data_IF_613819372070
#
_entry.id   IF_613819372070
#
_cell.length_a   1.000
_cell.length_b   1.000
_cell.length_c   1.000
_cell.angle_alpha   90.00
_cell.angle_beta   90.00
_cell.angle_gamma   90.00
#
_symmetry.space_group_name_H-M   'P 1'
#
loop_
_entity.id
_entity.type
_entity.pdbx_description
1 polymer ?
#
# COMPACT_ATOMS: atom_id res chain seq x y z
N UNK A 1 1.40 -2.29 -33.01
CA UNK A 1 2.57 -2.95 -32.63
C UNK A 1 4.03 -2.05 -32.20
N UNK A 2 3.60 -2.30 -31.17
CA UNK A 2 4.45 -1.09 -30.33
C UNK A 2 6.01 -1.85 -29.94
N UNK A 3 7.07 -0.96 -30.82
CA UNK A 3 8.84 -1.69 -30.40
C UNK A 3 9.03 -2.44 -28.79
N UNK A 4 9.41 -3.49 -29.03
CA UNK A 4 10.07 -4.18 -28.01
C UNK A 4 11.45 -2.87 -27.38
N UNK A 5 10.82 -2.46 -26.22
CA UNK A 5 11.33 -1.58 -25.24
C UNK A 5 12.68 -1.91 -25.04
N UNK A 6 14.02 -1.04 -25.03
CA UNK A 6 15.17 -1.54 -24.94
C UNK A 6 15.43 -2.20 -23.37
N UNK A 7 16.28 -3.54 -23.26
CA UNK A 7 16.24 -4.30 -22.36
C UNK A 7 16.86 -3.51 -21.08
N UNK A 8 17.66 -2.71 -21.65
CA UNK A 8 17.96 -1.66 -20.06
C UNK A 8 16.66 -1.43 -19.79
N UNK A 9 15.73 -0.62 -19.99
CA UNK A 9 14.23 -0.62 -19.18
C UNK A 9 13.57 -1.84 -18.15
N UNK A 10 14.21 -2.81 -18.52
CA UNK A 10 13.79 -3.62 -17.92
C UNK A 10 14.67 -4.47 -16.61
N UNK A 11 15.51 -4.08 -16.36
CA UNK A 11 16.83 -4.08 -15.37
C UNK A 11 16.59 -3.13 -13.78
N UNK A 12 16.43 -1.76 -14.79
CA UNK A 12 15.90 -0.35 -13.79
C UNK A 12 15.64 -0.94 -12.08
N UNK A 13 14.39 -1.50 -11.94
CA UNK A 13 14.03 -1.81 -10.74
C UNK A 13 15.14 -2.53 -10.03
N UNK A 14 15.91 -3.33 -10.84
CA UNK A 14 16.86 -4.35 -9.74
C UNK A 14 17.77 -3.46 -9.03
N UNK A 15 18.58 -2.51 -10.11
CA UNK A 15 19.14 -1.63 -9.39
C UNK A 15 19.28 -0.50 -8.47
N UNK A 16 17.48 -0.30 -8.57
CA UNK A 16 17.21 0.42 -7.45
C UNK A 16 16.99 -0.75 -6.16
N UNK A 17 16.84 -1.12 -6.17
CA UNK A 17 16.56 -2.20 -4.77
C UNK A 17 18.09 -2.65 -4.71
N UNK A 18 19.02 -2.87 -5.67
CA UNK A 18 20.26 -3.40 -5.47
C UNK A 18 20.88 -2.55 -4.37
N UNK A 19 20.89 -1.12 -4.83
CA UNK A 19 21.39 0.08 -4.30
C UNK A 19 20.49 0.41 -3.27
N UNK A 20 19.41 -0.02 -2.99
CA UNK A 20 18.64 0.52 -1.54
C UNK A 20 19.26 0.34 -0.18
N UNK A 21 19.87 -0.45 0.13
CA UNK A 21 20.72 -0.53 1.35
C UNK A 21 21.30 0.26 1.79
N UNK A 22 22.21 0.63 0.84
CA UNK A 22 23.43 1.42 0.66
C UNK A 22 23.08 2.98 1.10
N UNK A 23 22.29 3.40 0.82
CA UNK A 23 21.81 4.90 1.64
C UNK A 23 21.55 4.49 3.09
N UNK A 24 20.87 3.92 3.75
CA UNK A 24 21.13 3.52 5.13
C UNK A 24 22.24 3.26 5.54
N UNK A 25 23.03 2.05 4.94
CA UNK A 25 24.46 2.12 5.36
C UNK A 25 25.28 3.34 5.54
N UNK A 26 25.31 4.53 4.11
CA UNK A 26 26.19 5.52 4.45
C UNK A 26 25.59 6.25 5.64
N UNK A 27 24.53 6.43 6.05
CA UNK A 27 23.24 7.40 7.23
C UNK A 27 24.66 6.55 8.43
N UNK A 28 24.29 5.05 8.62
CA UNK A 28 24.89 4.60 9.68
C UNK A 28 26.76 4.88 10.10
N UNK A 29 27.12 4.54 8.61
CA UNK A 29 28.42 5.00 8.80
C UNK A 29 28.59 6.11 9.16
N UNK A 30 27.97 7.44 8.35
CA UNK A 30 28.67 8.50 8.41
C UNK A 30 28.23 9.08 9.98
N UNK A 31 27.19 8.45 11.12
CA UNK A 31 27.27 8.48 12.24
C UNK A 31 28.33 7.96 13.03
N UNK A 32 28.83 6.72 12.32
CA UNK A 32 29.40 5.95 13.54
C UNK A 32 31.02 6.42 13.15
N UNK A 33 31.43 6.62 11.58
CA UNK A 33 32.81 6.80 11.79
C UNK A 33 33.07 8.04 12.83
N UNK A 34 31.82 9.34 12.37
CA UNK A 34 31.76 10.32 13.10
C UNK A 34 32.10 10.57 14.92
N UNK A 35 31.41 9.67 15.22
CA UNK A 35 31.48 9.39 16.77
C UNK A 35 32.66 8.76 16.84
N UNK A 36 33.30 8.04 15.92
CA UNK A 36 34.40 7.43 16.32
C UNK A 36 36.10 8.27 16.28
N UNK A 37 36.01 9.18 15.53
CA UNK A 37 36.80 9.77 15.39
C UNK A 37 36.91 10.95 16.24
N UNK A 38 35.73 11.78 16.76
CA UNK A 38 35.74 12.68 17.44
C UNK A 38 35.31 12.09 19.17
N UNK A 39 35.24 11.10 19.21
CA UNK A 39 34.96 10.62 20.62
C UNK A 39 35.81 9.34 21.32
N UNK A 40 35.87 8.27 20.33
CA UNK A 40 37.06 7.02 20.53
C UNK A 40 38.24 7.58 20.53
N UNK A 41 38.58 7.95 19.47
CA UNK A 41 40.01 8.71 18.87
C UNK A 41 40.72 9.09 19.82
N UNK A 42 40.16 10.71 20.14
CA UNK A 42 41.29 10.85 21.28
C UNK A 42 41.50 10.10 22.51
N UNK A 43 40.65 9.00 23.15
CA UNK A 43 40.89 7.95 24.46
C UNK A 43 41.95 6.91 24.03
N UNK A 44 42.00 6.62 22.47
CA UNK A 44 43.47 5.84 21.98
C UNK A 44 44.81 6.50 22.43
N UNK A 45 45.63 5.28 22.82
CA UNK A 45 47.09 5.08 22.60
C UNK A 45 47.81 5.63 21.05
N UNK A 46 48.39 5.84 20.53
CA UNK A 46 49.15 5.69 19.35
C UNK A 46 49.36 4.12 18.54
N UNK A 47 49.57 3.23 19.65
CA UNK A 47 49.44 1.59 19.32
C UNK A 47 47.69 1.24 19.04
N UNK A 48 47.24 1.71 19.90
CA UNK A 48 45.34 1.13 20.24
C UNK A 48 44.93 1.81 18.98
N UNK A 49 45.14 2.77 18.68
CA UNK A 49 45.01 3.99 17.08
C UNK A 49 45.03 3.13 15.84
N UNK A 50 46.47 2.67 15.46
CA UNK A 50 46.58 1.71 14.46
C UNK A 50 46.02 0.62 14.52
N UNK A 51 46.14 -0.48 15.98
CA UNK A 51 45.20 -1.26 15.38
C UNK A 51 43.42 -1.44 15.60
N UNK A 52 42.69 -0.48 15.67
CA UNK A 52 42.06 0.33 15.57
C UNK A 52 41.33 0.53 14.15
N UNK A 53 42.07 1.37 13.43
CA UNK A 53 41.86 1.73 12.33
C UNK A 53 42.74 0.54 11.17
N UNK A 54 43.43 -0.24 11.56
CA UNK A 54 43.38 -1.71 10.96
C UNK A 54 42.74 -2.33 11.14
N UNK A 55 41.85 -3.07 12.25
CA UNK A 55 40.86 -3.95 12.27
C UNK A 55 39.41 -3.15 11.82
N UNK A 56 38.84 -2.00 11.48
CA UNK A 56 38.10 -1.19 10.50
C UNK A 56 38.24 -1.78 9.04
N UNK A 57 39.65 -1.54 8.71
CA UNK A 57 40.22 -1.78 7.05
C UNK A 57 40.14 -3.27 7.04
N UNK A 58 40.00 -4.07 7.46
CA UNK A 58 40.35 -5.47 7.61
C UNK A 58 38.84 -5.89 7.82
N UNK A 59 37.86 -5.19 9.08
CA UNK A 59 36.64 -6.46 9.13
C UNK A 59 35.79 -5.69 7.77
N UNK A 60 36.09 -4.51 7.01
CA UNK A 60 35.58 -4.02 5.56
C UNK A 60 35.94 -4.59 4.54
N UNK A 61 37.10 -5.28 4.75
CA UNK A 61 37.27 -5.79 3.47
C UNK A 61 37.14 -7.34 3.35
N UNK A 62 36.96 -8.15 4.68
CA UNK A 62 36.82 -9.12 4.73
C UNK A 62 35.24 -9.70 4.94
N UNK A 63 34.59 -8.34 5.65
CA UNK A 63 32.87 -9.01 5.84
C UNK A 63 32.27 -8.02 5.03
N UNK A 64 32.44 -7.02 4.31
CA UNK A 64 31.66 -6.74 3.43
C UNK A 64 31.36 -6.87 1.96
N UNK A 65 32.32 -7.84 1.29
CA UNK A 65 32.43 -8.13 0.41
C UNK A 65 31.36 -9.19 -0.40
N UNK A 66 31.47 -10.24 0.55
CA UNK A 66 30.14 -11.28 0.81
C UNK A 66 28.84 -11.15 0.60
N UNK A 67 29.03 -10.21 2.14
CA UNK A 67 27.49 -9.91 2.25
C UNK A 67 26.87 -8.54 1.03
N UNK A 68 27.76 -8.19 0.52
CA UNK A 68 26.97 -7.24 -1.05
C UNK A 68 27.15 -8.45 -1.72
N UNK A 69 27.88 -9.44 -1.88
CA UNK A 69 27.43 -10.57 -3.47
C UNK A 69 26.22 -11.06 -2.71
N UNK A 70 25.98 -11.46 -1.78
CA UNK A 70 24.93 -12.02 -0.96
C UNK A 70 23.88 -11.19 -1.19
N UNK A 71 23.37 -10.04 -0.99
CA UNK A 71 22.21 -9.40 -1.54
C UNK A 71 22.23 -9.03 -2.63
N UNK A 72 23.02 -8.59 -3.53
CA UNK A 72 22.96 -8.71 -4.94
C UNK A 72 22.69 -10.18 -5.61
N UNK A 73 23.18 -10.91 -5.20
CA UNK A 73 22.60 -12.46 -5.80
C UNK A 73 21.30 -12.60 -5.46
N UNK A 74 20.37 -12.41 -4.15
CA UNK A 74 19.11 -12.16 -3.63
C UNK A 74 18.43 -11.32 -4.58
N UNK A 75 18.96 -10.07 -4.60
CA UNK A 75 17.87 -9.73 -5.70
C UNK A 75 18.21 -9.59 -6.87
N UNK A 76 19.72 -9.84 -7.91
CA UNK A 76 19.39 -10.36 -9.13
C UNK A 76 18.71 -11.60 -9.59
N UNK A 77 18.81 -12.81 -8.78
CA UNK A 77 17.97 -14.02 -8.57
C UNK A 77 16.17 -13.62 -9.24
N UNK A 78 16.31 -12.57 -9.26
CA UNK A 78 14.41 -12.48 -9.22
C UNK A 78 14.47 -11.74 -10.30
N UNK A 79 15.65 -11.28 -11.55
CA UNK A 79 15.68 -10.27 -12.30
C UNK A 79 14.97 -11.42 -13.43
N UNK A 80 15.16 -12.39 -13.69
CA UNK A 80 14.81 -13.28 -14.83
C UNK A 80 13.10 -13.91 -14.53
N UNK A 81 13.03 -14.58 -13.14
CA UNK A 81 11.47 -14.47 -12.93
C UNK A 81 10.63 -13.77 -13.07
N UNK A 82 11.30 -12.48 -13.03
CA UNK A 82 10.52 -10.94 -13.32
C UNK A 82 9.95 -10.72 -14.92
N UNK A 83 11.14 -11.09 -15.83
CA UNK A 83 11.08 -10.33 -17.32
C UNK A 83 10.00 -11.75 -17.62
N UNK A 84 10.31 -12.67 -17.39
CA UNK A 84 9.15 -14.00 -18.03
C UNK A 84 8.22 -13.76 -17.77
N UNK A 85 7.52 -13.34 -15.88
CA UNK A 85 6.18 -13.06 -15.76
C UNK A 85 5.81 -11.27 -16.31
N UNK A 86 6.25 -10.69 -16.74
CA UNK A 86 6.38 -9.50 -17.36
C UNK A 86 5.73 -9.24 -18.65
N UNK A 87 6.70 -10.16 -19.35
CA UNK A 87 6.63 -9.73 -20.58
C UNK A 87 5.43 -11.32 -21.47
N UNK A 88 4.84 -11.48 -20.39
CA UNK A 88 3.61 -12.83 -20.74
C UNK A 88 4.07 -14.31 -21.45
N UNK A 89 5.96 -14.41 -21.24
CA UNK A 89 6.52 -15.08 -22.19
C UNK A 89 5.34 -16.75 -21.42
N UNK A 90 5.19 -17.65 -22.59
CA UNK A 90 4.59 -18.99 -22.76
C UNK A 90 5.71 -19.92 -21.35
N UNK A 91 6.31 -19.52 -20.78
CA UNK A 91 6.73 -20.18 -19.88
C UNK A 91 6.18 -20.25 -18.88
N UNK A 92 5.32 -21.26 -18.75
CA UNK A 92 4.45 -21.61 -16.98
C UNK A 92 5.31 -22.04 -16.48
N UNK A 93 5.30 -20.88 -15.51
CA UNK A 93 5.90 -21.22 -13.82
C UNK A 93 5.34 -21.98 -13.33
N UNK A 94 5.38 -23.38 -12.78
CA UNK A 94 4.13 -23.97 -11.96
C UNK A 94 4.06 -23.34 -10.65
N UNK A 95 3.21 -23.78 -9.99
CA UNK A 95 2.54 -23.48 -8.81
C UNK A 95 3.33 -22.81 -7.50
N UNK A 96 4.07 -24.11 -7.31
CA UNK A 96 4.64 -24.31 -6.39
C UNK A 96 6.17 -23.02 -6.49
N UNK A 97 6.33 -23.23 -7.93
CA UNK A 97 7.43 -21.92 -8.08
C UNK A 97 7.14 -20.55 -7.97
N UNK A 98 6.05 -20.02 -8.17
CA UNK A 98 5.79 -19.07 -8.14
C UNK A 98 5.40 -18.76 -6.50
N UNK A 99 4.20 -19.56 -5.99
CA UNK A 99 4.56 -19.41 -4.31
C UNK A 99 5.80 -19.08 -3.62
N UNK A 100 6.71 -19.68 -4.09
CA UNK A 100 8.09 -19.41 -3.50
C UNK A 100 8.63 -18.39 -3.82
N UNK A 101 8.05 -17.69 -4.98
CA UNK A 101 9.25 -16.34 -5.93
C UNK A 101 8.11 -15.17 -4.72
N UNK A 102 6.88 -15.35 -4.78
CA UNK A 102 6.27 -14.46 -3.95
C UNK A 102 6.75 -14.53 -2.57
N UNK A 103 6.78 -15.63 -1.60
CA UNK A 103 7.26 -15.85 -0.71
C UNK A 103 8.68 -14.88 -0.37
N UNK A 104 9.31 -15.06 -1.35
CA UNK A 104 11.26 -14.04 -0.86
C UNK A 104 11.04 -12.70 -1.63
N UNK A 105 10.00 -12.33 -2.08
CA UNK A 105 9.56 -11.09 -2.64
C UNK A 105 9.26 -10.02 -1.19
N UNK A 106 8.51 -10.94 -0.61
CA UNK A 106 7.39 -10.50 0.17
C UNK A 106 8.62 -10.54 1.39
N UNK A 107 9.31 -11.36 1.53
CA UNK A 107 10.32 -11.44 2.66
C UNK A 107 11.71 -11.04 2.61
N UNK A 108 12.21 -10.45 1.25
CA UNK A 108 12.81 -9.64 0.90
C UNK A 108 13.98 -8.35 1.63
N UNK A 109 12.70 -7.65 2.24
CA UNK A 109 13.55 -6.53 3.52
C UNK A 109 13.82 -6.88 4.67
N UNK A 110 13.30 -8.68 4.94
CA UNK A 110 13.71 -9.13 5.89
C UNK A 110 15.31 -9.57 5.73
N UNK A 111 15.48 -10.41 4.34
CA UNK A 111 16.49 -10.55 4.32
C UNK A 111 17.68 -9.27 3.88
N UNK A 112 17.63 -8.38 3.80
CA UNK A 112 18.26 -6.89 3.52
C UNK A 112 18.65 -6.71 5.30
N UNK A 113 17.86 -6.49 5.81
CA UNK A 113 17.65 -6.22 6.91
C UNK A 113 18.40 -7.06 7.84
N UNK A 114 18.71 -8.54 8.03
CA UNK A 114 19.55 -9.18 8.16
C UNK A 114 21.01 -9.13 8.08
N UNK A 115 21.28 -9.06 6.51
CA UNK A 115 22.42 -9.25 5.92
C UNK A 115 23.24 -7.43 6.91
N UNK A 116 22.37 -6.71 6.31
CA UNK A 116 22.88 -5.69 7.09
C UNK A 116 23.47 -5.18 8.83
N UNK A 117 22.04 -6.07 9.06
CA UNK A 117 22.60 -6.13 10.90
C UNK A 117 23.33 -7.07 11.32
N UNK A 118 23.73 -8.24 10.61
CA UNK A 118 25.23 -9.20 10.83
C UNK A 118 26.62 -8.19 10.59
N UNK A 119 26.52 -7.65 9.46
CA UNK A 119 27.52 -6.81 8.95
C UNK A 119 27.87 -5.23 10.11
N UNK A 120 26.77 -5.02 11.04
CA UNK A 120 26.95 -4.06 11.82
C UNK A 120 27.39 -4.58 13.22
N UNK A 121 26.53 -5.70 13.66
CA UNK A 121 26.87 -6.22 15.04
C UNK A 121 27.79 -7.24 15.01
N UNK A 122 28.45 -7.79 14.09
CA UNK A 122 29.82 -8.22 14.14
C UNK A 122 31.03 -7.62 13.81
N UNK A 123 30.47 -6.47 13.62
CA UNK A 123 31.80 -5.48 13.98
C UNK A 123 32.58 -5.09 14.97
N UNK A 124 30.90 -5.16 16.14
CA UNK A 124 31.59 -4.38 17.28
C UNK A 124 32.49 -5.73 18.07
N UNK A 125 32.32 -6.67 17.86
CA UNK A 125 33.05 -7.89 18.63
C UNK A 125 34.72 -7.52 17.84
N UNK A 126 34.89 -7.67 16.79
CA UNK A 126 35.79 -7.63 15.50
C UNK A 126 36.47 -6.16 15.99
N UNK A 127 36.14 -5.36 16.19
CA UNK A 127 37.05 -3.96 16.52
C UNK A 127 37.34 -3.64 17.82
N UNK A 128 36.99 -4.11 19.08
CA UNK A 128 36.56 -4.91 20.42
C UNK A 128 38.56 -5.56 20.39
N UNK A 129 38.40 -6.78 19.35
CA UNK A 129 39.05 -7.66 19.96
C UNK A 129 40.00 -7.17 19.17
N UNK A 130 40.46 -6.37 17.78
CA UNK A 130 41.57 -5.60 17.38
C UNK A 130 42.52 -4.81 18.28
N UNK A 131 41.21 -3.64 19.04
CA UNK A 131 42.16 -3.06 20.13
C UNK A 131 42.70 -3.94 21.34
N UNK A 132 42.39 -5.42 21.36
CA UNK A 132 43.19 -5.93 22.42
C UNK A 132 44.30 -7.21 21.71
N UNK A 133 45.03 -6.52 20.68
CA UNK A 133 45.98 -6.77 19.84
C UNK A 133 47.32 -5.60 20.21
N UNK A 134 46.64 -4.13 21.10
CA UNK A 134 47.67 -3.70 20.95
C UNK A 134 48.23 -4.09 22.79
N UNK A 135 49.15 -3.43 22.83
CA UNK A 135 50.27 -3.76 23.70
C UNK A 135 49.51 -3.04 25.00
N UNK A 136 48.82 -1.70 24.71
CA UNK A 136 48.19 -1.43 26.18
C UNK A 136 47.15 -2.18 26.53
N UNK A 137 46.52 -2.18 27.94
CA UNK A 137 45.56 -2.77 28.54
C UNK A 137 44.31 -1.33 27.92
N UNK A 138 43.61 -2.40 27.11
CA UNK A 138 42.09 -1.20 27.10
C UNK A 138 41.30 -0.95 28.17
N UNK A 139 40.62 0.06 28.72
CA UNK A 139 39.72 0.84 29.21
C UNK A 139 38.07 -0.02 28.83
N UNK A 140 37.69 -0.44 29.66
CA UNK A 140 36.30 -1.26 29.44
C UNK A 140 35.39 0.09 29.05
N UNK A 141 36.03 1.36 29.48
CA UNK A 141 34.48 2.62 28.97
C UNK A 141 35.22 2.47 27.34
N UNK A 142 35.97 2.09 26.70
CA UNK A 142 36.28 2.18 25.17
C UNK A 142 35.53 1.28 24.51
N UNK A 143 35.30 -0.23 25.17
CA UNK A 143 34.85 -0.92 24.49
C UNK A 143 32.90 -1.18 24.83
N UNK A 144 32.78 -0.45 25.90
CA UNK A 144 31.24 0.13 25.74
C UNK A 144 30.89 1.32 25.04
N UNK A 145 31.72 2.05 24.77
CA UNK A 145 31.74 3.37 23.69
C UNK A 145 31.44 3.07 22.55
N UNK A 146 32.35 1.73 21.88
CA UNK A 146 32.07 1.11 20.32
C UNK A 146 30.65 0.56 20.22
N UNK A 147 30.28 -0.67 21.44
CA UNK A 147 29.40 -1.25 20.99
C UNK A 147 28.30 -0.78 21.00
N UNK A 148 27.66 0.75 21.40
CA UNK A 148 26.49 1.16 21.60
C UNK A 148 26.71 2.34 20.82
N UNK A 149 28.08 2.66 19.67
CA UNK A 149 27.90 3.20 18.75
C UNK A 149 27.80 2.62 17.63
N UNK A 150 28.29 1.30 17.62
CA UNK A 150 27.54 0.09 16.73
C UNK A 150 26.01 -0.49 16.59
N UNK A 151 25.74 -0.26 17.48
CA UNK A 151 24.22 -0.76 18.44
C UNK A 151 23.27 0.09 17.58
N UNK A 152 23.49 1.75 17.66
CA UNK A 152 22.77 2.96 17.22
C UNK A 152 22.82 2.79 15.53
N UNK A 153 24.07 2.62 15.30
CA UNK A 153 24.34 3.02 13.64
C UNK A 153 23.54 1.36 13.01
N UNK A 154 23.67 0.27 13.95
CA UNK A 154 23.28 -1.01 13.00
C UNK A 154 21.51 -0.69 13.28
N UNK A 155 20.83 0.05 14.25
CA UNK A 155 19.51 0.04 14.49
C UNK A 155 18.86 1.41 13.45
N UNK A 156 20.07 2.45 12.99
CA UNK A 156 19.44 3.55 12.05
C UNK A 156 19.61 2.34 10.68
N UNK A 157 20.25 1.98 10.50
CA UNK A 157 20.47 1.12 9.26
C UNK A 157 19.87 -0.17 8.77
N UNK A 158 19.55 -0.46 9.56
CA UNK A 158 18.53 -1.99 9.49
C UNK A 158 16.99 -1.03 9.01
N UNK A 159 16.49 -0.20 10.36
CA UNK A 159 15.03 0.30 9.92
C UNK A 159 15.19 1.04 8.97
N UNK A 160 16.01 2.00 8.47
CA UNK A 160 15.83 2.55 6.84
C UNK A 160 16.15 1.64 5.86
N UNK A 161 17.01 0.52 5.91
CA UNK A 161 17.22 -0.47 4.90
C UNK A 161 16.10 -0.88 4.87
N UNK A 162 15.04 -1.16 5.73
CA UNK A 162 14.12 -2.45 5.74
C UNK A 162 12.82 -1.61 4.89
N UNK A 163 12.21 -0.41 5.40
CA UNK A 163 11.42 0.16 4.41
C UNK A 163 12.24 0.44 3.30
N UNK A 164 12.87 1.09 2.89
CA UNK A 164 13.28 1.59 1.64
C UNK A 164 13.04 0.30 0.75
N UNK A 165 13.65 -0.84 1.25
CA UNK A 165 13.84 -1.94 0.48
C UNK A 165 11.96 -2.43 0.12
N UNK A 166 11.19 -2.38 1.42
CA UNK A 166 9.89 -2.93 1.51
C UNK A 166 9.30 -1.52 0.43
N UNK A 167 9.55 -0.18 0.41
CA UNK A 167 8.23 0.46 -0.58
C UNK A 167 9.10 0.24 -2.21
N UNK A 168 10.55 -0.11 -2.38
CA UNK A 168 10.52 -0.37 -3.49
C UNK A 168 10.25 -1.66 -3.94
N UNK A 169 9.97 -2.85 -3.28
CA UNK A 169 9.49 -4.09 -3.28
C UNK A 169 8.02 -3.98 -3.93
N UNK A 170 7.42 -2.93 -2.97
CA UNK A 170 5.89 -3.00 -3.11
C UNK A 170 6.03 -2.02 -4.66
N UNK A 171 6.83 -1.10 -4.98
CA UNK A 171 5.95 0.05 -5.98
C UNK A 171 6.70 -1.23 -7.87
N UNK A 172 8.07 -1.77 -7.50
CA UNK A 172 8.55 -2.63 -8.48
C UNK A 172 7.93 -4.17 -8.84
N UNK A 173 8.04 -4.90 -7.67
CA UNK A 173 7.88 -5.77 -7.73
C UNK A 173 6.31 -6.51 -7.21
N UNK A 174 5.75 -5.97 -6.65
CA UNK A 174 4.57 -6.18 -6.32
C UNK A 174 3.64 -6.46 -7.39
N UNK A 175 3.32 -5.73 -8.73
CA UNK A 175 2.40 -5.33 -9.45
C UNK A 175 2.50 -6.65 -10.32
N UNK A 176 4.44 -7.04 -10.34
CA UNK A 176 4.52 -7.78 -11.33
C UNK A 176 4.26 -9.67 -10.82
N UNK A 177 4.74 -10.47 -9.65
CA UNK A 177 4.49 -10.89 -8.88
C UNK A 177 3.17 -11.71 -8.20
N UNK A 178 2.27 -10.81 -8.20
CA UNK A 178 0.83 -10.64 -7.53
C UNK A 178 0.09 -10.23 -8.63
N UNK A 179 0.02 -10.26 -9.72
CA UNK A 179 -1.35 -9.60 -10.46
C UNK A 179 -2.22 -10.68 -10.54
N UNK A 180 -1.92 -11.87 -10.13
CA UNK A 180 -3.25 -12.65 -9.58
C UNK A 180 -3.87 -13.52 -8.25
N UNK A 181 -2.85 -12.91 -6.97
CA UNK A 181 -2.97 -12.94 -6.10
C UNK A 181 -2.40 -12.08 -4.74
N UNK A 182 -3.39 -11.96 -3.80
CA UNK A 182 -3.03 -10.74 -2.84
C UNK A 182 -1.58 -11.22 -1.92
N UNK A 183 -0.81 -9.99 -2.01
CA UNK A 183 0.18 -10.23 -0.91
C UNK A 183 0.39 -10.42 0.34
N UNK A 184 -1.03 -10.10 1.13
CA UNK A 184 -1.69 -10.71 2.66
C UNK A 184 -1.88 -12.08 2.20
N UNK A 185 -1.99 -12.72 1.49
CA UNK A 185 -2.66 -13.71 1.28
C UNK A 185 -1.26 -15.19 1.18
N UNK A 186 -0.19 -14.63 1.17
CA UNK A 186 1.35 -15.30 0.87
C UNK A 186 1.63 -15.96 1.98
N UNK A 187 1.43 -17.60 1.87
CA UNK A 187 1.95 -18.50 2.90
C UNK A 187 3.17 -18.31 3.28
N UNK A 188 3.87 -18.12 4.63
CA UNK A 188 5.38 -18.12 4.65
C UNK A 188 6.15 -16.63 4.96
N UNK A 189 5.09 -15.80 4.11
CA UNK A 189 6.07 -13.91 4.19
C UNK A 189 5.44 -13.65 5.73
N UNK A 190 6.83 -13.27 6.20
CA UNK A 190 6.66 -12.18 7.16
C UNK A 190 6.50 -11.16 7.03
N UNK A 191 5.21 -10.77 7.31
CA UNK A 191 4.46 -9.15 7.37
C UNK A 191 4.78 -8.63 8.51
N UNK A 192 5.44 -7.03 8.74
CA UNK A 192 5.08 -6.44 9.97
C UNK A 192 3.75 -5.40 9.74
N UNK A 193 2.92 -5.69 10.58
CA UNK A 193 2.43 -4.90 10.89
C UNK A 193 2.32 -3.75 11.14
N UNK A 194 0.89 -2.72 10.96
CA UNK A 194 1.31 -1.39 11.37
C UNK A 194 1.78 -0.90 12.46
N UNK A 195 1.31 -1.62 13.41
CA UNK A 195 1.68 -1.26 14.84
C UNK A 195 3.24 -2.26 15.16
N UNK A 196 3.89 -2.81 14.68
CA UNK A 196 5.38 -3.27 14.52
C UNK A 196 6.16 -2.30 13.72
N UNK A 197 5.48 -1.61 12.92
CA UNK A 197 6.10 -0.38 11.99
C UNK A 197 6.00 0.80 12.67
N UNK A 198 5.01 1.01 13.63
CA UNK A 198 5.39 2.28 14.75
C UNK A 198 6.09 1.99 15.73
N UNK A 199 6.27 0.50 16.15
CA UNK A 199 7.52 0.25 17.13
C UNK A 199 8.74 0.24 16.39
N UNK A 200 8.90 -0.17 15.71
CA UNK A 200 10.74 0.08 14.83
C UNK A 200 10.94 1.18 14.92
N UNK A 201 10.00 2.01 13.99
CA UNK A 201 10.38 3.54 13.90
C UNK A 201 10.45 4.15 15.50
N UNK A 202 9.66 4.07 16.25
CA UNK A 202 10.05 4.48 17.57
C UNK A 202 11.53 4.25 18.40
N UNK A 203 11.68 2.85 17.98
CA UNK A 203 12.84 2.43 18.29
C UNK A 203 14.03 3.13 17.55
N UNK A 204 13.49 3.25 16.50
CA UNK A 204 15.05 3.67 15.70
C UNK A 204 15.17 5.78 15.97
N UNK A 205 14.11 5.87 16.16
CA UNK A 205 13.74 7.82 16.14
C UNK A 205 13.88 7.77 17.41
N UNK A 206 13.31 7.46 18.60
CA UNK A 206 12.97 7.93 19.56
C UNK A 206 14.16 7.53 20.49
N UNK A 207 14.33 6.03 20.46
CA UNK A 207 15.80 5.92 20.96
C UNK A 207 17.10 5.96 20.47
N UNK A 208 17.32 6.17 19.24
CA UNK A 208 19.18 6.57 19.18
C UNK A 208 19.50 7.59 19.27
N UNK A 209 18.70 8.86 19.09
CA UNK A 209 18.78 10.24 19.55
C UNK A 209 19.45 9.97 21.12
N UNK A 210 18.41 9.69 21.60
CA UNK A 210 18.37 9.72 23.61
C UNK A 210 19.10 8.62 23.84
N UNK A 211 20.13 7.99 23.78
CA UNK A 211 21.13 7.21 23.67
C UNK A 211 22.43 7.71 23.00
N UNK A 212 22.36 8.44 22.05
CA UNK A 212 23.07 9.25 21.18
C UNK A 212 23.94 10.51 22.19
N UNK A 213 22.88 10.63 22.84
CA UNK A 213 22.45 12.22 23.61
C UNK A 213 23.52 11.61 24.74
N UNK A 214 23.10 10.96 25.36
CA UNK A 214 23.54 10.38 26.70
C UNK A 214 24.95 10.08 26.62
N UNK A 215 25.23 9.42 25.02
CA UNK A 215 26.76 9.16 25.39
C UNK A 215 27.21 10.09 25.26
N UNK A 216 26.65 11.53 24.42
CA UNK A 216 27.83 12.52 24.29
C UNK A 216 28.52 12.82 25.45
N UNK A 217 26.96 13.38 26.26
CA UNK A 217 27.08 13.55 28.21
C UNK A 217 28.04 12.68 28.65
N UNK A 218 27.86 11.52 28.55
CA UNK A 218 28.66 10.49 29.56
C UNK A 218 30.16 10.63 29.27
N UNK A 219 30.45 10.81 27.74
CA UNK A 219 31.72 11.22 27.33
C UNK A 219 32.36 12.06 27.80
N UNK A 220 32.75 13.20 28.57
CA UNK A 220 32.90 13.81 29.23
C UNK A 220 33.65 14.74 28.56
N UNK A 221 33.90 16.37 29.07
CA UNK A 221 34.16 17.58 28.10
C UNK A 221 35.25 17.71 27.55
N UNK A 222 35.15 18.33 26.13
CA UNK A 222 35.90 19.47 25.59
C UNK A 222 35.37 20.17 24.82
N UNK A 223 35.84 21.67 24.94
CA UNK A 223 35.00 22.90 23.86
C UNK A 223 34.65 22.17 22.82
N UNK A 224 33.26 21.78 22.57
CA UNK A 224 32.98 21.15 21.60
C UNK A 224 32.60 22.23 20.65
N UNK A 225 33.72 22.62 19.34
CA UNK A 225 33.62 23.65 17.95
C UNK A 225 32.08 23.33 18.05
N UNK A 226 31.59 24.85 17.53
CA UNK A 226 30.26 25.21 16.70
C UNK A 226 29.85 24.08 15.88
N UNK A 227 30.77 23.83 14.89
CA UNK A 227 31.06 22.88 13.48
C UNK A 227 30.47 21.38 14.52
N UNK A 228 30.79 21.12 15.28
CA UNK A 228 30.69 20.25 16.03
C UNK A 228 29.31 19.42 16.37
N UNK A 229 28.60 20.79 16.89
CA UNK A 229 26.69 20.56 17.47
C UNK A 229 26.36 20.55 16.02
N UNK A 230 26.85 21.44 15.38
CA UNK A 230 25.86 21.86 13.77
C UNK A 230 26.08 21.03 12.94
N UNK A 231 27.05 19.78 12.44
CA UNK A 231 27.11 18.67 12.16
C UNK A 231 26.08 17.65 12.88
N UNK A 232 26.36 17.49 14.21
CA UNK A 232 25.01 16.62 14.74
C UNK A 232 23.80 16.93 14.43
N UNK A 233 23.51 18.35 14.81
CA UNK A 233 21.99 18.87 14.35
C UNK A 233 21.55 18.51 13.23
N UNK A 234 22.55 18.70 12.11
CA UNK A 234 22.39 18.84 10.39
C UNK A 234 21.90 17.18 10.37
N UNK A 235 22.69 16.26 10.65
CA UNK A 235 22.61 14.80 10.79
C UNK A 235 20.85 14.22 11.40
N UNK A 236 21.23 14.74 12.53
CA UNK A 236 19.93 14.66 13.42
C UNK A 236 18.36 14.75 12.34
N UNK A 237 18.53 15.99 12.05
CA UNK A 237 17.69 16.79 11.20
C UNK A 237 17.42 15.64 9.98
N UNK A 238 18.58 15.34 8.89
CA UNK A 238 18.21 14.99 7.84
C UNK A 238 17.58 13.45 8.21
N UNK A 239 17.87 12.19 9.47
CA UNK A 239 18.35 11.40 9.49
C UNK A 239 16.52 11.77 9.90
N UNK A 240 15.74 12.33 10.80
CA UNK A 240 14.44 12.83 10.85
C UNK A 240 13.36 12.86 9.73
N UNK A 241 14.15 14.04 9.42
CA UNK A 241 13.29 14.25 7.66
C UNK A 241 13.07 13.05 6.64
N UNK A 242 14.21 11.74 6.45
CA UNK A 242 14.40 10.94 5.69
C UNK A 242 13.53 9.90 6.40
N UNK A 243 12.82 9.75 7.49
CA UNK A 243 12.23 9.01 8.26
C UNK A 243 10.57 9.17 8.37
N UNK A 244 10.80 10.69 8.38
CA UNK A 244 9.22 11.66 8.00
C UNK A 244 9.21 11.06 6.91
N UNK A 245 9.69 11.42 5.58
CA UNK A 245 9.67 10.79 4.42
C UNK A 245 8.88 9.43 4.13
N UNK A 246 9.55 8.50 4.71
CA UNK A 246 9.40 6.85 4.57
C UNK A 246 8.28 6.87 5.35
N UNK A 247 7.67 7.60 6.28
CA UNK A 247 6.52 7.71 7.23
C UNK A 247 5.09 7.98 6.14
N UNK A 248 5.25 8.84 5.50
CA UNK A 248 4.44 9.34 4.15
C UNK A 248 4.16 8.54 3.13
N UNK A 249 5.42 7.65 2.98
CA UNK A 249 5.10 7.09 2.10
C UNK A 249 4.54 5.36 2.31
N UNK A 250 4.88 5.16 3.24
CA UNK A 250 4.25 3.95 3.92
C UNK A 250 2.68 3.84 4.55
N UNK A 251 2.43 4.71 5.30
CA UNK A 251 1.17 5.15 5.88
C UNK A 251 -0.07 6.42 5.19
N UNK A 252 0.91 7.48 4.89
CA UNK A 252 -0.20 8.52 4.79
C UNK A 252 -0.60 8.81 3.41
N UNK A 253 0.30 8.36 2.22
CA UNK A 253 -0.17 7.57 0.89
C UNK A 253 -1.19 7.28 0.68
N UNK A 254 -1.25 5.92 1.39
CA UNK A 254 -2.31 5.06 1.50
C UNK A 254 -3.86 5.82 1.82
N UNK A 255 -3.45 6.59 3.28
CA UNK A 255 -4.36 7.18 3.55
C UNK A 255 -5.23 8.53 3.08
N UNK A 256 -4.51 9.11 2.24
CA UNK A 256 -4.84 9.71 1.14
C UNK A 256 -5.67 8.99 -0.11
N UNK A 257 -4.90 8.04 -0.56
CA UNK A 257 -5.94 7.45 -2.04
C UNK A 257 -6.82 6.87 -0.93
N UNK A 258 -6.73 6.49 -0.31
CA UNK A 258 -8.69 5.78 0.39
C UNK A 258 -9.76 6.42 0.51
N UNK A 259 -8.97 8.00 1.02
CA UNK A 259 -10.10 8.99 1.97
C UNK A 259 -10.62 10.09 0.16
N UNK A 260 -9.38 9.55 -0.73
CA UNK A 260 -9.64 10.61 -2.18
C UNK A 260 -10.41 9.82 -2.67
N UNK A 261 -10.41 8.48 -2.75
CA UNK A 261 -11.30 7.19 -3.14
C UNK A 261 -13.31 7.58 -2.88
N UNK A 262 -12.82 7.09 -1.65
CA UNK A 262 -14.14 7.44 -0.49
C UNK A 262 -14.98 8.96 -0.90
N UNK A 263 -14.57 9.67 -1.05
CA UNK A 263 -15.07 11.23 -1.85
C UNK A 263 -15.36 11.06 -2.89
N UNK A 264 -14.67 10.47 -4.01
CA UNK A 264 -14.99 10.20 -4.93
C UNK A 264 -16.42 9.21 -5.15
N UNK A 265 -16.59 8.21 -4.21
CA UNK A 265 -17.88 7.09 -4.27
C UNK A 265 -18.97 8.08 -3.75
N UNK A 266 -18.71 9.02 -3.04
CA UNK A 266 -19.95 9.70 -2.57
C UNK A 266 -20.05 10.78 -3.40
N UNK A 267 -19.37 11.12 -4.26
CA UNK A 267 -19.90 12.17 -5.48
C UNK A 267 -21.07 11.29 -6.74
N UNK A 268 -20.79 10.44 -6.35
CA UNK A 268 -21.84 9.00 -6.99
C UNK A 268 -20.84 8.55 -8.46
N UNK A 269 -19.18 8.53 -8.55
CA UNK A 269 -18.20 7.74 -8.97
C UNK A 269 -18.28 6.65 -8.87
N UNK A 270 -18.92 6.11 -8.91
CA UNK A 270 -18.60 4.07 -8.66
C UNK A 270 -17.89 3.32 -9.54
N UNK A 271 -17.13 4.07 -10.21
CA UNK A 271 -15.85 3.60 -11.21
C UNK A 271 -14.84 3.48 -10.78
N UNK A 272 -14.69 4.57 -9.51
CA UNK A 272 -13.54 4.40 -8.70
C UNK A 272 -13.08 3.21 -8.17
N UNK A 273 -11.66 2.77 -8.22
CA UNK A 273 -11.15 1.39 -7.94
C UNK A 273 -9.70 1.93 -7.48
N UNK A 274 -8.77 1.33 -5.59
CA UNK A 274 -7.48 1.36 -5.41
C UNK A 274 -7.00 0.36 -5.88
N UNK A 275 -6.45 0.44 -6.87
CA UNK A 275 -5.05 -0.60 -7.37
C UNK A 275 -3.73 -0.49 -6.65
N UNK A 276 -4.07 -0.89 -5.50
CA UNK A 276 -2.26 -0.69 -4.93
C UNK A 276 -2.41 -1.90 -3.72
N UNK A 277 -1.13 -2.61 -3.73
CA UNK A 277 -1.03 -4.01 -3.50
C UNK A 277 -0.29 -3.37 -2.55
N UNK A 278 -0.55 -4.26 -1.08
CA UNK A 278 -0.27 -4.40 0.15
C UNK A 278 -0.50 -5.53 0.74
N UNK A 279 0.79 -6.05 1.83
CA UNK A 279 0.86 -6.82 2.17
C UNK A 279 0.33 -6.99 3.87
N UNK A 280 0.38 -5.27 4.38
CA UNK A 280 -0.07 -5.42 5.66
C UNK A 280 -1.87 -4.91 5.64
N UNK A 281 -2.16 -4.56 6.78
CA UNK A 281 -3.40 -4.35 7.19
C UNK A 281 -4.02 -3.13 6.04
N UNK A 282 -3.53 -2.75 5.42
CA UNK A 282 -3.92 -2.03 4.35
C UNK A 282 -4.80 -2.80 3.47
N UNK A 283 -3.79 -3.90 2.79
CA UNK A 283 -4.08 -4.94 1.89
C UNK A 283 -5.99 -5.50 1.73
N UNK A 284 -6.32 -5.89 3.58
CA UNK A 284 -7.67 -6.47 3.58
C UNK A 284 -8.43 -5.10 3.11
N UNK A 285 -8.02 -4.14 4.21
CA UNK A 285 -8.92 -2.96 3.51
C UNK A 285 -9.43 -2.23 2.18
N UNK A 286 -8.22 -2.08 1.89
CA UNK A 286 -8.32 -1.62 0.46
C UNK A 286 -9.66 -2.74 -0.87
N UNK A 287 -9.12 -3.95 0.00
CA UNK A 287 -9.80 -4.89 -0.86
C UNK A 287 -11.16 -4.97 -0.57
N UNK A 288 -11.89 -4.99 0.90
CA UNK A 288 -13.04 -4.69 0.92
C UNK A 288 -13.34 -3.38 0.81
N UNK A 289 -13.10 -2.58 0.75
CA UNK A 289 -13.36 -1.00 0.54
C UNK A 289 -13.66 -1.18 -0.98
N UNK A 290 -12.90 -1.90 -2.53
CA UNK A 290 -13.49 -2.64 -3.32
C UNK A 290 -14.19 -2.68 -3.92
N UNK A 291 -15.08 -3.66 -2.90
CA UNK A 291 -15.86 -4.73 -2.86
C UNK A 291 -17.17 -3.94 -2.69
N UNK A 292 -17.05 -3.67 -1.78
CA UNK A 292 -18.05 -2.57 -1.30
C UNK A 292 -18.33 -1.76 -2.35
N UNK A 293 -17.50 -0.83 -2.91
CA UNK A 293 -18.11 -0.09 -4.09
C UNK A 293 -18.31 -0.78 -5.53
N UNK A 294 -18.13 -1.91 -5.44
CA UNK A 294 -18.71 -3.14 -6.61
C UNK A 294 -20.17 -3.09 -6.46
N UNK A 295 -20.22 -3.52 -5.03
CA UNK A 295 -21.67 -4.13 -4.64
C UNK A 295 -22.56 -2.77 -4.76
N UNK A 296 -22.34 -1.62 -4.57
CA UNK A 296 -23.03 -0.60 -4.52
C UNK A 296 -23.10 -0.40 -6.08
N UNK A 297 -22.75 -0.45 -6.65
CA UNK A 297 -22.50 -0.40 -7.91
C UNK A 297 -23.58 -1.13 -8.92
N UNK A 298 -23.49 -2.48 -8.33
CA UNK A 298 -24.01 -3.73 -9.07
C UNK A 298 -25.91 -3.56 -8.35
N UNK A 299 -26.01 -2.90 -7.53
CA UNK A 299 -27.30 -2.20 -7.01
C UNK A 299 -27.74 -1.43 -7.12
N UNK A 300 -27.19 -0.13 -7.66
CA UNK A 300 -27.58 0.71 -8.57
C UNK A 300 -27.82 0.48 -10.05
N UNK A 301 -26.84 -0.26 -10.68
CA UNK A 301 -27.63 -0.86 -11.88
C UNK A 301 -28.82 -1.84 -12.02
N UNK A 302 -28.83 -2.51 -11.28
CA UNK A 302 -30.34 -3.17 -10.54
C UNK A 302 -31.48 -2.29 -10.22
N UNK A 303 -31.08 -1.49 -9.65
CA UNK A 303 -32.44 -0.26 -9.44
C UNK A 303 -32.54 0.50 -10.85
N UNK A 304 -31.77 0.74 -11.52
CA UNK A 304 -31.57 1.41 -13.19
C UNK A 304 -32.19 0.40 -14.20
N UNK A 305 -32.22 -0.91 -14.03
CA UNK A 305 -32.46 -1.53 -14.74
C UNK A 305 -34.11 -1.91 -14.45
N UNK A 306 -34.51 -2.05 -13.26
CA UNK A 306 -35.57 -2.80 -12.87
C UNK A 306 -36.66 -1.28 -12.54
N UNK A 307 -36.11 -0.04 -12.16
CA UNK A 307 -37.03 0.99 -11.84
C UNK A 307 -37.81 0.99 -12.61
N UNK A 308 -38.04 0.88 -14.17
CA UNK A 308 -39.24 1.00 -14.39
C UNK A 308 -40.47 0.50 -14.08
N UNK A 309 -39.74 -1.12 -13.62
CA UNK A 309 -41.01 -2.07 -13.40
C UNK A 309 -41.74 -1.72 -12.02
N UNK A 310 -41.31 -1.03 -11.28
CA UNK A 310 -41.97 -0.78 -9.59
C UNK A 310 -41.62 1.04 -9.74
N UNK A 311 -42.87 1.14 -9.51
CA UNK A 311 -42.98 2.87 -9.53
C UNK A 311 -42.30 3.34 -8.58
N UNK A 312 -41.43 4.30 -8.92
CA UNK A 312 -40.36 4.54 -8.14
C UNK A 312 -41.02 5.04 -7.05
N UNK A 313 -42.27 5.89 -6.77
CA UNK A 313 -43.13 6.85 -6.04
C UNK A 313 -43.30 5.41 -4.84
N UNK A 314 -43.70 4.49 -5.35
CA UNK A 314 -44.04 3.10 -3.95
C UNK A 314 -42.75 3.21 -3.17
N UNK A 315 -41.75 3.00 -3.84
CA UNK A 315 -40.50 2.63 -2.82
C UNK A 315 -39.80 3.69 -2.22
N UNK A 316 -40.25 5.01 -2.52
CA UNK A 316 -39.80 6.11 -1.62
C UNK A 316 -41.23 6.23 -0.46
N UNK A 317 -42.86 5.90 -0.63
CA UNK A 317 -43.70 6.28 0.35
C UNK A 317 -43.22 4.85 1.00
N UNK A 318 -42.47 3.69 0.92
CA UNK A 318 -42.62 2.77 2.14
C UNK A 318 -41.24 3.00 2.90
N UNK A 319 -40.64 3.65 1.97
CA UNK A 319 -39.11 4.02 3.02
C UNK A 319 -39.31 5.50 3.79
N UNK A 320 -40.13 6.12 3.78
CA UNK A 320 -40.67 7.54 4.75
C UNK A 320 -41.74 6.79 5.73
N UNK A 321 -42.72 6.11 5.27
CA UNK A 321 -43.88 5.66 6.07
C UNK A 321 -43.29 4.12 6.19
N UNK A 322 -42.52 3.61 7.38
CA UNK A 322 -43.00 2.21 8.11
C UNK A 322 -44.14 1.64 7.84
N UNK A 323 -44.71 1.23 7.16
CA UNK A 323 -46.53 0.77 7.52
C UNK A 323 -46.13 0.03 8.26
N UNK A 324 -45.49 -0.66 9.12
CA UNK A 324 -45.06 -1.81 9.60
C UNK A 324 -45.80 -3.08 8.34
N UNK A 325 -45.88 -4.29 8.61
CA UNK A 325 -45.52 -5.42 7.65
C UNK A 325 -47.29 -5.60 7.40
N UNK A 326 -48.64 -4.76 7.73
CA UNK A 326 -49.75 -4.76 7.79
C UNK A 326 -50.53 -3.84 6.58
N UNK A 327 -51.28 -4.33 5.47
CA UNK A 327 -51.47 -3.68 4.35
C UNK A 327 -52.60 -2.58 4.77
N UNK A 328 -53.11 -2.07 4.28
CA UNK A 328 -53.69 -0.71 4.08
C UNK A 328 -54.82 -0.79 3.60
N UNK A 329 -55.86 -0.81 4.19
CA UNK A 329 -57.53 -0.55 3.51
C UNK A 329 -57.22 0.75 2.67
N UNK A 330 -57.62 0.85 1.20
CA UNK A 330 -57.73 2.28 0.96
C UNK A 330 -59.05 1.90 -0.36
N UNK A 331 -59.35 3.53 -0.46
CA UNK A 331 -60.01 3.77 -1.55
C UNK A 331 -60.01 3.83 -2.80
N UNK A 332 -59.53 3.06 -3.97
CA UNK A 332 -58.72 3.32 -5.00
C UNK A 332 -59.83 3.00 -6.45
N UNK A 333 -59.58 3.87 -7.16
CA UNK A 333 -60.24 3.63 -8.53
C UNK A 333 -59.02 2.79 -9.36
N UNK A 334 -59.64 1.74 -10.26
CA UNK A 334 -58.71 1.08 -11.08
C UNK A 334 -59.33 1.09 -12.30
N UNK A 335 -58.06 1.58 -13.30
CA UNK A 335 -58.88 1.66 -14.81
C UNK A 335 -57.88 0.52 -15.39
N UNK A 336 -58.53 -0.41 -16.23
CA UNK A 336 -58.56 -1.06 -17.58
C UNK A 336 -57.85 -0.35 -18.50
N UNK A 337 -56.55 -0.67 -19.49
CA UNK A 337 -56.80 0.00 -21.03
C UNK A 337 -56.41 -1.37 -22.61
N UNK A 338 -56.59 -1.49 -23.23
CA UNK A 338 -56.17 -2.38 -24.12
C UNK A 338 -56.20 -1.78 -25.10
N UNK A 339 -55.43 -2.92 -26.19
CA UNK A 339 -55.02 -1.87 -27.93
C UNK A 339 -56.35 -2.96 -28.48
N UNK A 340 -57.52 -2.43 -28.78
CA UNK A 340 -58.49 -2.95 -29.86
C UNK A 340 -57.71 -3.93 -30.95
N UNK A 341 -58.51 -4.79 -31.05
CA UNK A 341 -57.59 -5.68 -32.04
C UNK A 341 -56.57 -5.84 -32.23
N UNK A 342 -56.11 -5.82 -31.21
CA UNK A 342 -54.72 -6.79 -31.45
C UNK A 342 -54.11 -7.64 -31.55
N UNK A 343 -54.85 -9.04 -31.24
CA UNK A 343 -54.87 -9.95 -31.42
C UNK A 343 -54.32 -10.54 -33.12
N UNK A 344 -55.36 -9.72 -33.64
CA UNK A 344 -55.62 -9.92 -35.20
C UNK A 344 -54.28 -9.30 -35.59
N UNK A 345 -53.92 -7.79 -35.42
CA UNK A 345 -52.69 -7.56 -35.77
C UNK A 345 -51.43 -8.11 -35.58
N UNK A 346 -51.33 -8.60 -34.13
CA UNK A 346 -50.33 -9.95 -33.96
C UNK A 346 -49.85 -10.69 -35.08
N UNK A 347 -50.68 -11.75 -35.71
CA UNK A 347 -50.50 -12.78 -36.46
C UNK A 347 -50.28 -12.34 -37.52
N UNK A 348 -50.15 -10.80 -38.52
CA UNK A 348 -50.21 -10.64 -39.18
C UNK A 348 -48.77 -9.23 -39.58
N UNK A 349 -48.18 -9.03 -38.48
CA UNK A 349 -46.91 -8.23 -37.87
C UNK A 349 -46.01 -8.71 -37.67
N UNK A 350 -44.48 -8.18 -37.90
CA UNK A 350 -43.47 -9.24 -37.41
C UNK A 350 -43.29 -8.69 -36.17
N UNK A 351 -42.64 -9.35 -35.10
CA UNK A 351 -42.38 -9.17 -33.99
C UNK A 351 -41.89 -7.77 -33.44
N UNK A 352 -40.59 -7.86 -33.90
CA UNK A 352 -39.98 -6.32 -33.97
C UNK A 352 -40.81 -5.05 -34.19
N UNK A 353 -41.82 -5.19 -35.01
CA UNK A 353 -42.86 -3.89 -35.37
C UNK A 353 -44.19 -3.74 -33.94
N UNK A 354 -44.27 -5.67 -33.76
CA UNK A 354 -45.85 -5.16 -32.43
C UNK A 354 -44.72 -4.88 -31.25
N UNK A 355 -43.54 -5.04 -31.01
CA UNK A 355 -42.74 -4.98 -29.89
C UNK A 355 -42.27 -3.47 -29.44
N UNK A 356 -41.97 -3.06 -31.12
CA UNK A 356 -41.90 -1.08 -31.04
C UNK A 356 -43.45 -0.50 -30.93
N UNK A 357 -44.54 -1.10 -31.81
CA UNK A 357 -45.97 -0.53 -31.38
C UNK A 357 -46.07 -0.56 -29.71
N UNK A 358 -45.84 -1.62 -28.93
CA UNK A 358 -46.02 -2.10 -27.45
C UNK A 358 -45.15 -0.73 -26.87
N UNK A 359 -43.89 -0.91 -26.86
CA UNK A 359 -43.22 0.41 -26.25
C UNK A 359 -43.39 1.73 -26.26
N UNK A 360 -43.83 2.06 -27.82
CA UNK A 360 -44.62 3.07 -28.00
C UNK A 360 -46.07 3.77 -26.84
N UNK A 361 -46.96 2.93 -26.99
CA UNK A 361 -48.24 2.85 -26.35
C UNK A 361 -47.78 2.83 -24.79
N UNK A 362 -47.12 1.72 -24.57
CA UNK A 362 -46.82 2.22 -23.04
C UNK A 362 -46.33 3.44 -22.60
N UNK A 363 -44.90 3.44 -23.22
CA UNK A 363 -44.25 4.85 -22.89
C UNK A 363 -45.56 6.29 -22.76
N UNK A 364 -46.24 6.20 -23.81
CA UNK A 364 -47.00 7.53 -23.50
C UNK A 364 -48.46 7.00 -22.82
N UNK A 365 -48.71 5.79 -22.47
CA UNK A 365 -49.68 5.67 -21.25
C UNK A 365 -49.19 6.29 -19.59
N UNK A 366 -47.95 5.45 -19.62
CA UNK A 366 -47.25 5.41 -17.96
C UNK A 366 -46.51 7.03 -18.30
N UNK A 367 -46.06 7.91 -18.79
CA UNK A 367 -46.46 9.38 -18.62
C UNK A 367 -47.78 9.92 -18.43
N UNK A 368 -48.67 9.75 -19.08
CA UNK A 368 -50.17 10.34 -19.06
C UNK A 368 -50.57 10.05 -17.73
N UNK A 369 -50.40 8.36 -17.10
CA UNK A 369 -50.78 8.21 -16.15
C UNK A 369 -49.79 8.83 -14.53
N UNK A 370 -48.88 8.62 -14.31
CA UNK A 370 -47.63 9.27 -13.69
C UNK A 370 -47.98 10.77 -13.26
N UNK A 371 -48.33 11.57 -14.37
CA UNK A 371 -48.53 12.95 -14.89
C UNK A 371 -49.22 13.47 -13.72
N UNK A 372 -48.23 14.28 -12.18
CA UNK A 372 -49.45 15.04 -12.16
C UNK A 372 -50.60 16.15 -12.33
N UNK A 373 -51.65 16.77 -12.25
CA UNK A 373 -52.22 17.95 -12.54
C UNK A 373 -52.67 18.46 -12.06
N UNK A 374 -52.29 20.17 -12.39
CA UNK A 374 -53.29 20.72 -11.22
C UNK A 374 -54.82 20.91 -11.33
N UNK A 375 -55.89 20.49 -10.53
CA UNK A 375 -56.80 20.28 -10.12
C UNK A 375 -57.65 22.16 -10.29
N UNK A 376 -58.78 21.65 -10.21
CA UNK A 376 -59.27 23.48 -10.40
C UNK A 376 -59.48 23.71 -8.69
N UNK A 377 -59.01 24.83 -8.29
CA UNK A 377 -58.42 25.30 -7.11
C UNK A 377 -57.13 25.84 -6.69
N UNK A 378 -56.38 25.16 -7.24
CA UNK A 378 -54.97 25.31 -7.28
C UNK A 378 -54.24 24.13 -6.44
N UNK A 379 -55.24 23.09 -6.07
CA UNK A 379 -54.24 21.41 -5.94
C UNK A 379 -53.86 20.89 -6.76
N UNK A 380 -52.65 19.83 -6.40
CA UNK A 380 -52.45 19.26 -7.44
C UNK A 380 -52.78 17.97 -7.39
N UNK A 381 -53.02 17.47 -8.44
CA UNK A 381 -53.35 15.59 -7.97
C UNK A 381 -51.91 15.29 -8.32
N UNK A 382 -51.44 14.12 -6.88
CA UNK A 382 -50.61 12.85 -7.10
C UNK A 382 -50.98 12.25 -8.38
N UNK A 383 -50.36 11.89 -8.94
CA UNK A 383 -50.53 11.70 -10.50
C UNK A 383 -51.20 9.91 -10.07
N UNK A 384 -51.25 8.97 -11.07
CA UNK A 384 -51.59 7.78 -11.29
C UNK A 384 -50.64 6.43 -10.92
N UNK A 385 -50.96 5.38 -11.06
CA UNK A 385 -49.87 4.36 -10.94
C UNK A 385 -49.95 3.09 -11.60
N UNK A 386 -49.28 3.10 -12.56
CA UNK A 386 -49.23 1.44 -13.42
C UNK A 386 -49.17 0.54 -12.42
N UNK A 387 -50.03 -0.19 -12.08
CA UNK A 387 -49.37 -1.34 -11.19
C UNK A 387 -49.35 -2.75 -11.97
N UNK A 388 -49.42 -2.86 -13.53
CA UNK A 388 -48.87 -3.60 -14.23
C UNK A 388 -49.13 -3.73 -15.60
N UNK A 389 -48.43 -4.28 -16.43
CA UNK A 389 -48.89 -4.68 -17.91
C UNK A 389 -49.20 -6.19 -18.38
N UNK A 390 -50.44 -6.32 -19.41
CA UNK A 390 -50.95 -7.36 -19.53
C UNK A 390 -51.38 -7.91 -21.06
N UNK A 391 -50.29 -8.12 -21.35
CA UNK A 391 -49.85 -8.32 -22.82
C UNK A 391 -49.84 -6.85 -23.69
N UNK A 392 -51.48 -6.70 -24.24
CA UNK A 392 -51.86 -5.47 -24.93
C UNK A 392 -52.22 -4.69 -24.69
N UNK A 393 -52.29 -4.61 -22.95
CA UNK A 393 -52.98 -3.84 -22.07
C UNK A 393 -52.37 -3.40 -20.88
N UNK A 394 -52.52 -2.80 -20.04
CA UNK A 394 -51.94 -2.23 -18.67
C UNK A 394 -53.38 -1.68 -17.72
N UNK A 395 -53.18 -2.10 -16.18
CA UNK A 395 -53.71 -1.70 -15.50
C UNK A 395 -52.89 -0.58 -14.54
N UNK A 396 -53.90 0.61 -14.05
CA UNK A 396 -53.59 1.61 -13.27
C UNK A 396 -54.34 2.16 -12.38
#
# INVERSE_FOLDING_TARGET
MTEPAPRFRNCAPFFSLALAPLFAVLLGSAFNIWYNVTRIQPLLTPDQHEKFIGGILWYNLIAYPPLIACWLWLVFSLSKPYCCLREEMNQSLTVDEMERLRRRVLNLPWYGTSICGFGWLACAPALCFALRLSEDPVAPMIDFQIVISILIAALITTTHAFYIVEILTQKFLYPVFFKDSKPYETEGGIILSLRGHGILWTLSIGFCPIVSLLLLEYAGYGEQSFAFKAAVGGLGIGFGLGSAFLLSKLVVDPIHKLRDAARAVASGDLDTRIDLLRADEFGPLIDEFNHMVSEVKEKQRLQETFGPHVGQEIAFQILERDPGLGGELRVVSVMFCDIRNFTARSFVTGPDKIVGLLNLFFTDMVEIVEKERPLHGGETSPGGMVLQFLGDGFMA
#
